data_IF_832524643946
#
_entry.id   IF_832524643946
#
_cell.length_a   1.000
_cell.length_b   1.000
_cell.length_c   1.000
_cell.angle_alpha   90.00
_cell.angle_beta   90.00
_cell.angle_gamma   90.00
#
_symmetry.space_group_name_H-M   'P 1'
#
loop_
_entity.id
_entity.type
_entity.pdbx_description
1 polymer ?
#
# COMPACT_ATOMS: atom_id res chain seq x y z
N UNK A 1 -1.61 -0.37 -17.85
CA UNK A 1 -1.18 -0.33 -15.91
C UNK A 1 -0.25 -1.48 -16.07
N UNK A 2 0.34 -0.59 -15.27
CA UNK A 2 1.81 -1.15 -14.83
C UNK A 2 1.74 -1.82 -13.51
N UNK A 3 1.36 -3.14 -13.32
CA UNK A 3 0.96 -3.91 -12.22
C UNK A 3 1.46 -5.23 -13.18
N UNK A 4 2.04 -5.91 -12.23
CA UNK A 4 2.78 -7.40 -12.36
C UNK A 4 2.90 -8.55 -10.95
N UNK A 5 2.75 -9.52 -10.90
CA UNK A 5 2.37 -10.36 -9.45
C UNK A 5 3.63 -11.53 -10.46
N UNK A 6 4.80 -11.92 -8.97
CA UNK A 6 5.56 -13.03 -9.23
C UNK A 6 5.26 -14.13 -7.82
N UNK A 7 4.86 -15.53 -8.03
CA UNK A 7 4.01 -16.22 -7.37
C UNK A 7 5.46 -17.05 -7.28
N UNK A 8 6.29 -17.37 -6.16
CA UNK A 8 6.97 -18.39 -5.43
C UNK A 8 6.68 -19.45 -4.59
N UNK A 9 6.32 -20.80 -5.28
CA UNK A 9 5.77 -22.12 -4.07
C UNK A 9 7.02 -22.93 -4.29
N UNK A 10 7.15 -23.03 -2.95
CA UNK A 10 8.14 -24.77 -2.50
C UNK A 10 7.63 -25.77 -2.69
N UNK A 11 8.07 -26.64 -3.14
CA UNK A 11 8.06 -28.24 -3.69
C UNK A 11 7.01 -29.03 -2.54
N UNK A 12 7.82 -28.25 -1.53
CA UNK A 12 6.83 -28.98 -0.35
C UNK A 12 5.43 -28.66 -0.18
N UNK A 13 4.69 -28.05 -0.43
CA UNK A 13 3.30 -27.55 -0.54
C UNK A 13 2.60 -27.96 -1.91
N UNK A 14 1.67 -29.04 -1.15
CA UNK A 14 1.24 -30.36 -1.67
C UNK A 14 -0.29 -29.55 -1.77
N UNK A 15 -1.18 -29.73 -3.17
CA UNK A 15 -2.72 -29.29 -3.35
C UNK A 15 -2.99 -27.99 -3.44
N UNK A 16 -1.77 -27.48 -4.29
CA UNK A 16 -1.97 -25.79 -4.76
C UNK A 16 -2.66 -25.74 -5.91
N UNK A 17 -3.50 -24.64 -5.68
CA UNK A 17 -4.48 -24.79 -7.34
C UNK A 17 -4.76 -23.05 -6.67
N UNK A 18 -5.03 -22.43 -8.17
CA UNK A 18 -5.47 -21.26 -8.97
C UNK A 18 -6.39 -21.24 -9.45
N UNK A 19 -7.67 -20.05 -8.98
CA UNK A 19 -8.91 -20.38 -9.46
C UNK A 19 -8.87 -19.64 -11.27
N UNK A 20 -9.62 -20.27 -12.08
CA UNK A 20 -9.75 -19.93 -13.02
C UNK A 20 -11.37 -19.07 -13.36
N UNK A 21 -11.29 -17.63 -13.20
CA UNK A 21 -12.59 -16.84 -13.30
C UNK A 21 -13.22 -16.92 -14.05
N UNK A 22 -13.39 -17.40 -15.21
CA UNK A 22 -13.78 -17.45 -16.59
C UNK A 22 -14.76 -18.54 -16.44
N UNK A 23 -14.13 -19.93 -15.91
CA UNK A 23 -14.03 -21.43 -15.32
C UNK A 23 -15.03 -21.53 -14.23
N UNK A 24 -15.04 -20.36 -13.31
CA UNK A 24 -15.55 -20.78 -12.12
C UNK A 24 -14.91 -21.95 -11.22
N UNK A 25 -13.89 -22.31 -11.56
CA UNK A 25 -13.36 -23.55 -10.76
C UNK A 25 -11.65 -23.30 -10.47
N UNK A 26 -11.50 -24.27 -9.69
CA UNK A 26 -9.80 -24.30 -9.25
C UNK A 26 -9.11 -25.40 -10.56
N UNK A 27 -7.74 -24.87 -10.45
CA UNK A 27 -6.89 -25.88 -11.50
C UNK A 27 -5.67 -25.90 -10.84
N UNK A 28 -5.37 -27.07 -10.43
CA UNK A 28 -4.19 -27.50 -10.08
C UNK A 28 -2.80 -26.95 -10.34
N UNK A 29 -1.93 -26.78 -9.58
CA UNK A 29 -0.92 -25.62 -10.36
C UNK A 29 0.05 -26.61 -10.49
N UNK A 30 0.77 -26.53 -11.16
CA UNK A 30 2.24 -27.61 -12.16
C UNK A 30 3.27 -26.73 -12.89
N UNK A 31 4.27 -26.59 -12.23
CA UNK A 31 5.66 -26.24 -13.26
C UNK A 31 5.82 -24.96 -12.93
N UNK A 32 5.76 -24.66 -14.10
CA UNK A 32 6.00 -22.84 -14.20
C UNK A 32 5.04 -22.12 -14.91
N UNK A 33 4.57 -21.59 -15.05
CA UNK A 33 3.78 -20.61 -15.83
C UNK A 33 4.06 -19.04 -15.78
N UNK A 34 4.29 -18.36 -17.23
CA UNK A 34 4.58 -17.22 -17.55
C UNK A 34 2.93 -16.32 -18.39
N UNK A 35 2.84 -15.83 -17.89
CA UNK A 35 2.02 -14.51 -18.32
C UNK A 35 2.57 -13.29 -18.88
N UNK A 36 3.48 -12.54 -19.61
CA UNK A 36 3.92 -11.51 -19.98
C UNK A 36 3.01 -10.68 -20.64
N UNK A 37 2.83 -11.05 -21.92
CA UNK A 37 1.90 -10.52 -22.88
C UNK A 37 -0.01 -10.93 -23.11
N UNK A 38 -0.19 -11.69 -21.89
CA UNK A 38 -1.74 -12.21 -22.17
C UNK A 38 -2.33 -11.71 -21.07
N UNK A 39 -1.45 -11.00 -20.06
CA UNK A 39 -2.12 -10.96 -18.53
C UNK A 39 -3.99 -10.28 -18.80
N UNK A 40 -4.03 -9.48 -20.02
CA UNK A 40 -5.72 -8.75 -20.08
C UNK A 40 -6.41 -10.33 -20.62
N UNK A 41 -6.06 -11.43 -20.93
CA UNK A 41 -6.70 -12.35 -21.73
C UNK A 41 -6.87 -13.63 -21.16
N UNK A 42 -5.45 -13.18 -20.05
CA UNK A 42 -5.59 -14.88 -19.10
C UNK A 42 -6.85 -14.69 -17.96
N UNK A 43 -7.46 -16.17 -17.84
CA UNK A 43 -8.90 -16.33 -17.07
C UNK A 43 -8.28 -16.72 -15.60
N UNK A 44 -6.79 -16.88 -15.42
CA UNK A 44 -6.24 -17.11 -13.88
C UNK A 44 -6.15 -15.91 -13.09
N UNK A 45 -6.58 -14.52 -13.40
CA UNK A 45 -6.74 -13.50 -12.70
C UNK A 45 -7.57 -12.45 -13.13
N UNK A 46 -8.28 -11.78 -12.49
CA UNK A 46 -9.14 -9.86 -12.81
C UNK A 46 -7.82 -9.20 -12.85
N UNK A 47 -8.11 -8.35 -14.20
CA UNK A 47 -7.12 -6.97 -14.31
C UNK A 47 -7.95 -6.07 -14.51
N UNK A 48 -7.86 -4.43 -14.02
CA UNK A 48 -9.06 -4.13 -13.97
C UNK A 48 -8.47 -2.49 -13.53
N UNK A 49 -8.16 -1.31 -14.94
CA UNK A 49 -8.05 -0.28 -14.49
C UNK A 49 -8.93 0.66 -13.70
N UNK A 50 -8.78 1.53 -13.01
CA UNK A 50 -10.17 2.60 -12.58
C UNK A 50 -10.49 3.32 -13.63
N UNK A 51 -11.43 3.52 -13.21
CA UNK A 51 -12.65 4.53 -14.18
C UNK A 51 -11.45 5.96 -14.45
N UNK A 52 -12.05 6.71 -15.84
CA UNK A 52 -11.27 7.44 -16.18
C UNK A 52 -11.70 8.83 -15.67
N UNK A 53 -12.86 8.73 -15.22
CA UNK A 53 -13.68 10.16 -14.80
C UNK A 53 -12.78 9.84 -13.01
N UNK A 54 -12.33 9.27 -12.46
CA UNK A 54 -11.86 9.24 -11.35
C UNK A 54 -10.25 10.04 -11.51
N UNK A 55 -9.99 10.06 -12.64
CA UNK A 55 -8.08 11.26 -12.83
C UNK A 55 -8.42 12.02 -14.57
N UNK A 56 -9.26 12.84 -14.46
CA UNK A 56 -10.07 13.23 -15.53
C UNK A 56 -8.67 13.90 -16.24
N UNK A 57 -8.05 14.75 -15.48
CA UNK A 57 -6.58 15.14 -15.96
C UNK A 57 -5.72 14.37 -16.79
N UNK A 58 -6.10 13.32 -16.45
CA UNK A 58 -5.06 11.66 -17.41
C UNK A 58 -5.62 11.05 -18.64
N UNK A 59 -5.60 11.74 -19.81
CA UNK A 59 -6.23 10.50 -20.56
C UNK A 59 -5.91 9.27 -20.59
N UNK A 60 -4.54 8.56 -20.12
CA UNK A 60 -4.20 7.49 -20.16
C UNK A 60 -3.56 6.65 -18.96
N UNK A 61 -4.81 7.14 -17.51
CA UNK A 61 -4.13 5.95 -16.56
C UNK A 61 -4.16 4.88 -16.61
N UNK A 62 -2.49 4.44 -15.80
CA UNK A 62 -1.67 3.21 -15.66
C UNK A 62 -2.59 2.58 -14.46
N UNK A 63 -3.20 3.05 -14.02
CA UNK A 63 -3.83 2.80 -12.16
C UNK A 63 -4.92 1.48 -12.05
N UNK A 64 -4.80 0.71 -11.25
CA UNK A 64 -5.50 0.04 -11.03
C UNK A 64 -5.25 -1.09 -10.11
N UNK A 65 -5.71 -2.63 -10.49
CA UNK A 65 -5.79 -3.72 -9.72
C UNK A 65 -5.42 -4.82 -10.61
N UNK A 66 -4.69 -5.87 -9.88
CA UNK A 66 -4.75 -7.39 -10.46
C UNK A 66 -5.21 -8.06 -9.19
N UNK A 67 -6.52 -8.56 -9.35
CA UNK A 67 -6.76 -9.72 -8.15
C UNK A 67 -6.10 -11.63 -9.15
N UNK A 68 -5.23 -12.18 -7.88
CA UNK A 68 -5.87 -13.38 -8.51
C UNK A 68 -5.83 -14.47 -7.47
N UNK A 69 -6.80 -15.31 -7.28
CA UNK A 69 -7.28 -16.34 -5.90
C UNK A 69 -6.81 -17.55 -6.18
N UNK A 70 -6.11 -18.57 -5.07
CA UNK A 70 -5.68 -19.43 -4.49
C UNK A 70 -6.43 -20.31 -3.65
N UNK A 71 -6.37 -21.49 -3.82
CA UNK A 71 -6.22 -22.23 -2.45
C UNK A 71 -5.10 -23.08 -2.70
N UNK A 72 -4.25 -22.67 -1.34
CA UNK A 72 -3.31 -23.24 -0.31
C UNK A 72 -3.43 -24.38 0.44
N UNK A 73 -3.31 -25.58 0.73
CA UNK A 73 -3.58 -26.20 2.12
C UNK A 73 -5.23 -26.22 2.12
N UNK A 74 -5.89 -26.63 0.94
CA UNK A 74 -7.69 -26.30 1.37
C UNK A 74 -7.84 -24.84 2.00
N UNK A 75 -6.97 -23.88 1.87
CA UNK A 75 -7.33 -22.45 2.32
C UNK A 75 -7.60 -21.85 0.69
N UNK A 76 -8.72 -21.23 1.01
CA UNK A 76 -8.81 -20.15 -0.73
C UNK A 76 -8.47 -18.50 0.18
N UNK A 77 -7.91 -18.07 -0.83
CA UNK A 77 -7.71 -16.43 -0.54
C UNK A 77 -7.52 -15.93 -2.22
N UNK A 78 -7.91 -14.25 -1.89
CA UNK A 78 -7.45 -13.86 -3.09
C UNK A 78 -6.31 -12.77 -2.23
N UNK A 79 -5.39 -12.58 -3.48
CA UNK A 79 -4.39 -11.86 -3.60
C UNK A 79 -4.21 -10.60 -4.27
N UNK A 80 -4.83 -9.41 -3.74
CA UNK A 80 -4.98 -8.25 -4.71
C UNK A 80 -3.95 -7.21 -4.86
N UNK A 81 -3.26 -7.14 -5.84
CA UNK A 81 -1.79 -6.13 -6.34
C UNK A 81 -2.81 -4.64 -6.81
N UNK A 82 -2.77 -4.03 -6.29
CA UNK A 82 -3.34 -2.16 -6.43
C UNK A 82 -2.18 -1.20 -6.63
N UNK A 83 -2.36 -0.09 -7.63
CA UNK A 83 -1.06 0.87 -7.84
C UNK A 83 -2.19 1.92 -7.76
N UNK A 84 -2.74 2.73 -6.65
CA UNK A 84 -3.09 3.89 -6.73
C UNK A 84 -3.22 5.10 -7.17
N UNK A 85 -4.13 6.44 -6.98
CA UNK A 85 -3.34 7.50 -7.43
C UNK A 85 -2.40 8.42 -6.13
N UNK A 86 -1.11 8.94 -7.54
CA UNK A 86 -0.41 9.90 -6.43
C UNK A 86 -0.53 11.19 -6.81
N UNK A 87 -0.23 11.98 -6.14
CA UNK A 87 -0.41 13.00 -5.56
C UNK A 87 0.47 14.09 -6.75
N UNK A 88 0.09 15.07 -7.61
CA UNK A 88 0.81 15.78 -8.95
C UNK A 88 1.55 17.10 -8.07
N UNK A 89 1.18 17.81 -6.86
CA UNK A 89 1.51 18.95 -6.23
C UNK A 89 1.40 18.48 -4.48
N UNK A 90 2.88 19.26 -4.46
CA UNK A 90 3.08 19.11 -2.56
C UNK A 90 2.41 19.99 -2.37
N UNK A 91 1.93 21.25 -3.61
CA UNK A 91 1.42 22.45 -2.73
C UNK A 91 -0.13 22.60 -2.83
N UNK A 92 -0.75 21.60 -3.80
CA UNK A 92 -2.33 21.07 -3.28
C UNK A 92 -2.25 20.20 -2.49
N UNK A 93 -1.56 19.65 -2.03
CA UNK A 93 -1.75 18.17 -1.18
C UNK A 93 -1.76 19.36 0.56
N UNK A 94 -1.04 20.19 0.38
CA UNK A 94 -0.80 21.42 1.52
C UNK A 94 -1.77 21.83 1.41
N UNK A 95 -2.46 22.89 0.78
CA UNK A 95 -3.50 23.74 0.92
C UNK A 95 -4.49 23.23 0.76
N UNK A 96 -4.81 22.41 0.43
CA UNK A 96 -6.49 20.99 0.53
C UNK A 96 -6.10 19.92 1.21
N UNK A 97 -5.03 19.79 2.28
CA UNK A 97 -5.18 18.58 3.07
C UNK A 97 -6.33 18.86 4.05
N UNK A 98 -6.75 17.07 3.80
CA UNK A 98 -5.97 16.27 3.24
C UNK A 98 -6.13 16.21 2.07
N UNK A 99 -5.11 15.90 1.34
CA UNK A 99 -5.12 16.30 -0.72
C UNK A 99 -6.51 15.50 -1.32
N UNK A 100 -6.74 16.36 -2.34
CA UNK A 100 -8.16 15.81 -3.35
C UNK A 100 -7.40 14.25 -3.63
N UNK A 101 -6.18 14.33 -3.65
CA UNK A 101 -5.77 12.82 -4.33
C UNK A 101 -6.24 11.67 -2.79
N UNK A 102 -6.44 11.89 -1.74
CA UNK A 102 -6.71 11.23 -0.90
C UNK A 102 -8.09 10.61 -0.88
N UNK A 103 -9.20 11.72 -1.59
CA UNK A 103 -10.44 10.95 -1.44
C UNK A 103 -10.43 10.94 -3.18
N UNK A 104 -9.54 10.61 -4.54
CA UNK A 104 -9.46 9.61 -5.26
C UNK A 104 -9.05 8.41 -5.07
N UNK A 105 -8.30 8.40 -3.74
CA UNK A 105 -7.69 6.86 -3.21
C UNK A 105 -9.00 6.40 -2.79
N UNK A 106 -9.18 6.92 -1.80
CA UNK A 106 -10.43 6.33 -1.22
C UNK A 106 -11.48 5.92 -1.58
N UNK A 107 -11.57 6.64 -3.30
CA UNK A 107 -13.07 6.04 -4.35
C UNK A 107 -12.39 4.69 -5.03
N UNK A 108 -11.42 5.05 -5.26
CA UNK A 108 -10.27 4.05 -5.88
C UNK A 108 -10.46 2.72 -4.78
N UNK A 109 -10.16 2.95 -3.87
CA UNK A 109 -9.78 1.30 -3.15
C UNK A 109 -11.45 0.75 -2.26
N UNK A 110 -12.19 2.04 -2.62
CA UNK A 110 -13.88 1.26 -2.24
C UNK A 110 -14.48 0.42 -3.75
N UNK A 111 -13.71 1.24 -5.05
CA UNK A 111 -14.11 0.44 -6.18
C UNK A 111 -13.37 -1.07 -6.43
N UNK A 112 -12.39 -1.06 -6.18
CA UNK A 112 -11.48 -2.56 -5.88
C UNK A 112 -12.55 -3.49 -4.71
N UNK A 113 -12.56 -2.94 -3.80
CA UNK A 113 -13.77 -3.96 -2.68
C UNK A 113 -15.05 -4.39 -2.82
N UNK A 114 -15.61 -3.50 -3.65
CA UNK A 114 -16.83 -3.82 -4.12
C UNK A 114 -16.71 -5.03 -5.28
N UNK A 115 -15.48 -4.47 -5.91
CA UNK A 115 -14.90 -5.21 -7.37
C UNK A 115 -15.04 -7.28 -6.41
N UNK A 116 -14.17 -7.00 -5.82
CA UNK A 116 -13.67 -8.29 -5.55
C UNK A 116 -14.62 -9.00 -4.11
N UNK A 117 -15.45 -8.27 -4.05
CA UNK A 117 -16.63 -8.90 -3.18
C UNK A 117 -17.92 -8.94 -3.13
N UNK A 118 -18.35 -8.91 -4.87
CA UNK A 118 -19.39 -8.97 -5.87
C UNK A 118 -20.31 -10.13 -6.11
N UNK A 119 -20.96 -10.36 -6.18
CA UNK A 119 -21.99 -11.46 -6.03
C UNK A 119 -21.15 -12.56 -7.57
N UNK A 120 -20.73 -11.81 -8.33
CA UNK A 120 -19.70 -13.09 -9.36
C UNK A 120 -19.40 -13.92 -8.89
N UNK A 121 -18.65 -13.97 -7.40
CA UNK A 121 -17.79 -15.28 -7.15
C UNK A 121 -18.35 -15.41 -5.80
N UNK A 122 -18.16 -16.24 -5.08
CA UNK A 122 -17.71 -17.35 -3.77
C UNK A 122 -16.85 -16.06 -2.94
N UNK A 123 -17.59 -15.27 -1.56
CA UNK A 123 -16.66 -14.33 -1.34
C UNK A 123 -14.86 -15.07 -0.29
N UNK A 124 -13.92 -14.82 -0.46
CA UNK A 124 -12.86 -15.23 0.33
C UNK A 124 -11.92 -14.28 0.99
N UNK A 125 -11.56 -14.76 1.85
CA UNK A 125 -10.21 -14.10 2.95
C UNK A 125 -9.64 -13.08 1.57
N UNK A 126 -9.23 -11.92 1.64
CA UNK A 126 -8.33 -11.02 0.76
C UNK A 126 -7.45 -10.69 1.53
N UNK A 127 -5.69 -10.52 0.44
CA UNK A 127 -4.76 -9.56 1.01
C UNK A 127 -4.73 -8.68 -0.06
N UNK A 128 -4.71 -7.04 0.30
CA UNK A 128 -4.36 -6.42 -0.59
C UNK A 128 -3.17 -6.07 -0.48
N UNK A 129 -1.90 -5.38 -1.27
CA UNK A 129 -0.78 -4.89 -1.24
C UNK A 129 -0.23 -4.44 -2.63
N UNK A 130 0.83 -3.59 -2.49
CA UNK A 130 1.31 -3.10 -3.53
C UNK A 130 1.44 -1.23 -3.19
N UNK A 131 1.47 -0.69 -3.90
CA UNK A 131 1.47 1.05 -4.11
C UNK A 131 0.37 1.20 -3.47
N UNK A 132 -0.35 1.74 -2.45
CA UNK A 132 -1.70 2.51 -1.89
C UNK A 132 -1.54 4.09 -2.45
N UNK A 133 0.06 4.53 -3.01
CA UNK A 133 0.35 6.04 -2.53
C UNK A 133 -0.09 6.77 -1.29
N UNK A 134 -0.40 6.34 -0.34
CA UNK A 134 -1.12 6.61 1.04
C UNK A 134 -0.01 7.88 1.74
N UNK A 135 -0.41 9.15 1.25
CA UNK A 135 0.18 9.97 2.08
C UNK A 135 -0.40 10.35 3.24
N UNK A 136 0.90 10.94 4.11
CA UNK A 136 0.75 11.73 5.29
C UNK A 136 -0.12 13.41 4.98
N UNK A 137 -0.91 13.36 5.87
CA UNK A 137 -1.28 14.79 6.21
C UNK A 137 -0.53 15.90 6.05
N UNK A 138 -0.40 16.37 4.79
CA UNK A 138 1.19 16.99 4.48
C UNK A 138 0.97 18.32 5.37
N UNK A 139 -0.53 19.04 5.49
CA UNK A 139 -0.28 20.32 6.71
C UNK A 139 0.26 20.18 7.91
N UNK A 140 -0.39 19.17 8.28
CA UNK A 140 -0.46 18.42 9.59
C UNK A 140 1.43 17.91 10.09
N UNK A 141 1.92 17.38 9.25
CA UNK A 141 3.32 17.40 9.25
C UNK A 141 4.04 18.88 8.79
N UNK A 142 3.73 19.10 8.07
CA UNK A 142 4.77 20.38 7.77
C UNK A 142 4.56 21.56 9.34
N UNK A 143 3.13 21.91 9.45
CA UNK A 143 3.22 22.41 10.99
C UNK A 143 3.88 21.91 12.16
N UNK A 144 3.74 20.71 12.50
CA UNK A 144 4.48 19.75 12.91
C UNK A 144 6.03 20.32 13.21
N UNK A 145 6.69 20.15 12.10
CA UNK A 145 8.05 19.99 11.64
C UNK A 145 8.56 21.40 11.55
N UNK A 146 8.02 22.42 11.31
CA UNK A 146 8.15 23.56 11.22
C UNK A 146 7.66 24.59 12.04
N UNK A 147 6.93 24.41 13.53
CA UNK A 147 6.26 24.63 14.67
C UNK A 147 7.07 26.36 14.93
N UNK A 148 8.59 25.98 14.77
CA UNK A 148 9.03 27.04 15.40
C UNK A 148 9.64 27.81 13.97
N UNK A 149 8.78 28.26 12.75
CA UNK A 149 9.50 28.63 12.07
C UNK A 149 8.10 29.47 10.96
N UNK A 150 8.43 30.54 10.91
CA UNK A 150 7.62 31.77 9.81
C UNK A 150 7.52 31.23 8.37
N UNK A 151 6.25 31.04 8.01
CA UNK A 151 5.91 30.52 6.48
C UNK A 151 6.00 32.44 5.62
N UNK A 152 6.39 32.30 4.69
CA UNK A 152 6.48 33.07 3.39
C UNK A 152 5.66 32.57 2.23
N UNK A 153 4.88 32.98 1.67
CA UNK A 153 4.54 32.27 0.13
C UNK A 153 5.04 33.52 -0.88
N UNK A 154 5.39 32.80 -1.90
CA UNK A 154 5.89 33.43 -3.26
C UNK A 154 4.71 32.63 -4.29
N UNK A 155 4.56 33.82 -4.81
CA UNK A 155 2.88 33.75 -5.90
C UNK A 155 3.60 34.63 -7.57
N UNK A 156 3.67 33.38 -8.22
CA UNK A 156 3.50 33.55 -9.53
C UNK A 156 2.80 34.99 -10.05
N UNK A 157 3.94 35.76 -10.86
CA UNK A 157 3.33 37.14 -11.11
C UNK A 157 2.03 37.49 -12.01
N UNK A 158 2.01 36.47 -12.93
CA UNK A 158 0.86 36.18 -14.11
C UNK A 158 -0.44 35.35 -13.85
N UNK A 159 -0.74 35.04 -12.41
CA UNK A 159 -1.30 33.97 -12.28
C UNK A 159 -1.84 34.65 -10.87
N UNK A 160 -1.11 34.16 -9.80
CA UNK A 160 -1.55 34.70 -8.18
C UNK A 160 -1.34 33.85 -7.93
N UNK A 161 -1.18 32.11 -8.55
CA UNK A 161 -1.23 31.11 -7.44
C UNK A 161 0.00 31.29 -7.00
N UNK A 162 -0.13 30.10 -5.59
CA UNK A 162 1.01 29.84 -4.86
C UNK A 162 2.32 29.06 -5.49
N UNK A 163 3.28 29.73 -6.07
CA UNK A 163 4.13 29.24 -7.01
C UNK A 163 5.12 28.50 -5.45
N UNK A 164 5.63 28.77 -4.24
CA UNK A 164 6.66 28.08 -3.38
C UNK A 164 6.48 28.62 -2.21
N UNK A 165 6.25 27.86 -1.11
CA UNK A 165 6.49 28.11 0.48
C UNK A 165 7.98 28.22 0.34
N UNK A 166 7.99 28.96 1.98
CA UNK A 166 9.52 29.03 2.69
C UNK A 166 9.36 29.41 4.19
N UNK A 167 9.83 27.94 4.86
CA UNK A 167 9.68 28.55 5.87
C UNK A 167 11.27 28.88 6.71
N UNK A 168 11.41 29.62 7.60
CA UNK A 168 12.43 30.09 8.07
C UNK A 168 12.40 30.18 9.79
N UNK A 169 13.33 29.95 10.04
CA UNK A 169 13.92 29.52 11.68
C UNK A 169 13.30 31.27 12.21
N UNK A 170 12.31 31.28 13.15
CA UNK A 170 11.92 32.25 13.95
C UNK A 170 13.03 32.90 14.60
N UNK A 171 13.68 32.96 15.36
CA UNK A 171 14.61 33.01 16.86
C UNK A 171 16.13 33.00 16.16
N UNK A 172 16.74 32.48 15.43
CA UNK A 172 18.15 32.30 14.86
C UNK A 172 18.64 32.82 13.44
N UNK A 173 19.60 32.48 12.57
CA UNK A 173 19.76 33.47 11.33
C UNK A 173 18.74 33.28 10.09
N UNK A 174 17.20 32.76 10.48
CA UNK A 174 16.58 32.98 9.46
C UNK A 174 16.79 31.77 8.47
N UNK A 175 17.64 30.75 8.90
CA UNK A 175 17.67 29.38 7.82
C UNK A 175 16.88 29.03 7.40
N UNK A 176 16.29 28.41 6.18
CA UNK A 176 15.42 28.01 5.49
C UNK A 176 15.46 26.44 6.18
N UNK A 177 14.30 25.98 6.85
CA UNK A 177 13.63 25.32 7.67
C UNK A 177 13.06 24.15 5.99
N UNK A 178 12.35 24.10 5.57
CA UNK A 178 11.61 23.61 4.47
C UNK A 178 11.43 24.82 3.56
N UNK A 179 11.63 24.05 2.18
CA UNK A 179 11.11 24.64 0.82
C UNK A 179 10.02 23.60 0.28
N UNK A 180 9.23 24.55 0.04
CA UNK A 180 7.82 23.60 -0.83
C UNK A 180 7.19 23.77 -2.09
N UNK A 181 7.30 23.32 -3.42
CA UNK A 181 7.06 23.72 -4.46
C UNK A 181 6.45 22.42 -5.11
N UNK A 182 5.40 22.06 -6.35
CA UNK A 182 4.98 21.84 -6.86
C UNK A 182 5.34 20.38 -6.98
N UNK A 183 6.81 19.84 -7.20
CA UNK A 183 7.80 18.68 -6.84
C UNK A 183 8.57 18.78 -6.29
N UNK A 184 8.83 19.42 -4.89
CA UNK A 184 10.03 19.68 -3.85
C UNK A 184 9.20 19.35 -3.02
N UNK A 185 9.79 18.97 -1.81
CA UNK A 185 9.67 18.95 -0.34
C UNK A 185 11.37 18.86 0.33
N UNK A 186 11.94 20.25 0.19
CA UNK A 186 13.06 20.48 0.95
C UNK A 186 13.15 20.57 2.55
N UNK A 187 13.38 19.73 3.08
CA UNK A 187 13.39 19.72 4.43
C UNK A 187 14.55 19.61 4.79
N UNK A 188 14.97 20.34 5.82
CA UNK A 188 16.29 20.32 6.08
C UNK A 188 17.23 18.64 7.07
N UNK A 189 16.44 18.49 7.91
CA UNK A 189 16.16 17.43 8.36
C UNK A 189 15.27 16.45 8.58
N UNK A 190 16.08 15.22 7.14
CA UNK A 190 15.48 14.49 6.66
C UNK A 190 15.40 12.96 7.87
N UNK A 191 16.40 13.15 8.15
CA UNK A 191 16.21 12.00 9.90
C UNK A 191 14.71 12.03 10.00
N UNK A 192 14.14 12.64 10.77
CA UNK A 192 13.15 12.74 11.79
C UNK A 192 12.08 11.51 10.69
N UNK A 193 12.11 11.38 9.78
CA UNK A 193 11.21 10.51 8.87
C UNK A 193 11.36 9.02 9.18
N UNK A 194 12.88 8.95 9.53
CA UNK A 194 13.62 7.50 9.61
C UNK A 194 13.98 7.43 11.51
N UNK A 195 13.82 8.56 11.93
CA UNK A 195 14.05 8.52 13.67
C UNK A 195 12.60 7.41 14.34
N UNK A 196 12.81 6.13 14.73
CA UNK A 196 12.34 5.36 15.49
C UNK A 196 10.96 4.78 14.44
N UNK A 197 11.79 4.67 12.96
CA UNK A 197 10.64 4.23 12.05
C UNK A 197 9.58 5.51 11.36
N UNK A 198 9.73 6.54 12.22
CA UNK A 198 8.63 7.81 12.06
C UNK A 198 7.44 7.37 12.54
N UNK A 199 7.70 6.54 13.92
CA UNK A 199 6.43 6.36 14.63
C UNK A 199 5.74 7.94 15.20
N UNK A 200 6.11 8.91 15.42
CA UNK A 200 5.93 10.29 15.80
C UNK A 200 4.72 10.75 14.30
N UNK A 201 5.27 10.00 13.11
CA UNK A 201 4.46 10.53 11.82
C UNK A 201 3.30 10.30 12.02
N UNK A 202 3.25 8.83 12.16
CA UNK A 202 1.42 7.94 12.03
C UNK A 202 0.64 8.26 12.32
N UNK A 203 0.54 9.60 13.22
CA UNK A 203 -0.91 10.36 13.32
C UNK A 203 -1.30 10.98 12.42
N UNK A 204 -0.34 11.21 11.21
CA UNK A 204 -0.70 12.03 10.27
C UNK A 204 -0.72 11.18 8.79
N UNK A 205 -0.62 9.87 9.31
CA UNK A 205 -1.04 8.48 8.09
C UNK A 205 -2.45 8.13 8.66
N UNK A 206 -3.65 8.86 7.99
CA UNK A 206 -4.85 8.79 8.27
C UNK A 206 -6.39 8.38 7.18
N UNK A 207 -5.52 7.94 6.34
CA UNK A 207 -6.13 7.29 4.80
C UNK A 207 -6.63 6.05 5.40
N UNK A 208 -6.08 5.03 5.52
CA UNK A 208 -6.95 3.52 6.07
C UNK A 208 -7.84 4.29 7.18
N UNK A 209 -8.02 4.71 7.77
CA UNK A 209 -9.04 5.37 8.59
C UNK A 209 -10.39 5.16 8.49
N UNK A 210 -10.98 5.24 7.27
CA UNK A 210 -12.22 5.37 6.46
C UNK A 210 -12.67 3.88 6.26
N UNK A 211 -11.08 2.62 6.40
CA UNK A 211 -11.77 1.45 5.80
C UNK A 211 -11.76 0.37 7.32
N UNK A 212 -11.25 1.02 8.41
CA UNK A 212 -11.09 -0.37 9.71
C UNK A 212 -12.01 -0.84 9.90
N UNK A 213 -13.43 -0.77 9.63
CA UNK A 213 -14.34 -1.51 9.26
C UNK A 213 -14.35 -2.87 8.57
N UNK A 214 -13.35 -2.89 7.40
CA UNK A 214 -13.27 -3.36 6.65
C UNK A 214 -12.22 -4.00 5.99
N UNK A 215 -11.02 -3.12 6.26
CA UNK A 215 -9.47 -3.62 6.43
C UNK A 215 -9.13 -3.95 7.49
N UNK A 216 -7.70 -4.40 7.85
CA UNK A 216 -6.92 -3.86 8.90
C UNK A 216 -5.29 -4.19 8.25
N UNK A 217 -4.64 -3.53 9.74
CA UNK A 217 -3.17 -3.72 8.69
C UNK A 217 -2.44 -4.01 9.98
N UNK A 218 -1.04 -4.60 10.21
CA UNK A 218 -0.51 -5.41 11.35
C UNK A 218 0.41 -3.74 11.56
N UNK A 219 0.83 -3.68 12.70
CA UNK A 219 1.89 -2.70 13.09
C UNK A 219 3.02 -1.91 12.51
N UNK A 220 3.07 -1.07 11.70
CA UNK A 220 3.88 -0.38 10.69
C UNK A 220 5.34 -0.48 11.51
N UNK A 221 6.37 -1.37 11.71
CA UNK A 221 7.60 -1.39 12.01
C UNK A 221 8.66 -1.15 11.10
N UNK A 222 8.80 0.11 10.14
CA UNK A 222 9.31 0.33 9.45
C UNK A 222 9.17 2.09 8.75
N UNK A 223 10.66 2.43 8.65
CA UNK A 223 10.42 3.88 8.31
C UNK A 223 9.53 3.73 6.98
N UNK A 224 9.07 4.90 6.29
CA UNK A 224 8.05 5.74 5.15
C UNK A 224 9.02 4.95 4.31
N UNK A 225 7.76 4.26 3.17
CA UNK A 225 8.77 3.80 2.00
C UNK A 225 9.41 4.27 0.96
N UNK A 226 8.70 5.36 0.63
CA UNK A 226 9.69 6.38 -0.89
C UNK A 226 9.35 8.00 0.20
N UNK A 227 9.87 8.90 -0.44
CA UNK A 227 11.16 8.62 -1.69
C UNK A 227 11.96 8.50 -1.35
N UNK A 228 12.79 7.60 -1.65
CA UNK A 228 14.41 6.92 -1.39
C UNK A 228 15.14 7.25 -2.82
N UNK A 229 16.55 7.63 -2.56
CA UNK A 229 17.54 8.82 -3.31
C UNK A 229 17.46 6.82 -4.29
N UNK A 230 17.57 7.19 -5.31
CA UNK A 230 17.90 6.15 -6.93
C UNK A 230 19.34 5.93 -6.93
N UNK A 231 20.70 6.62 -6.20
CA UNK A 231 22.09 6.93 -6.19
C UNK A 231 22.04 5.61 -5.31
N UNK A 232 23.29 4.46 -6.13
CA UNK A 232 23.89 3.30 -4.96
C UNK A 232 24.54 3.88 -3.93
N UNK A 233 24.81 4.57 -3.96
CA UNK A 233 25.79 5.03 -2.84
C UNK A 233 25.01 5.76 -1.36
N UNK A 234 23.61 6.39 -1.80
CA UNK A 234 22.86 7.10 -1.04
C UNK A 234 21.63 5.76 -0.44
N UNK A 235 21.73 4.71 -0.44
CA UNK A 235 20.47 3.68 -0.10
C UNK A 235 19.47 4.31 1.23
N UNK A 236 20.30 5.03 2.16
CA UNK A 236 19.41 5.36 3.46
C UNK A 236 18.50 6.68 2.87
N UNK A 237 18.90 7.68 2.11
CA UNK A 237 18.17 8.78 1.70
C UNK A 237 17.01 8.98 1.17
N UNK A 238 16.41 9.68 1.87
CA UNK A 238 15.37 10.21 0.40
C UNK A 238 15.77 11.41 0.06
N UNK A 239 14.93 11.55 -1.53
CA UNK A 239 15.19 12.52 -2.75
C UNK A 239 13.85 13.66 -1.70
N UNK A 240 14.17 14.88 -2.11
CA UNK A 240 13.57 15.98 -2.00
C UNK A 240 12.25 15.78 -3.10
N UNK A 241 11.91 15.03 -3.65
CA UNK A 241 10.70 15.09 -4.58
C UNK A 241 9.16 15.33 -4.01
N UNK A 242 9.36 14.78 -2.75
CA UNK A 242 7.85 14.56 -2.16
C UNK A 242 7.87 14.17 -0.80
N UNK A 243 7.14 14.70 0.25
CA UNK A 243 7.12 14.44 1.93
C UNK A 243 7.25 12.85 1.94
N UNK A 244 8.16 11.88 2.80
CA UNK A 244 8.36 10.84 3.03
C UNK A 244 7.23 9.99 3.45
N UNK A 245 6.58 9.06 3.32
CA UNK A 245 5.07 8.33 3.44
C UNK A 245 5.31 6.52 3.43
N UNK A 246 4.50 6.24 4.05
CA UNK A 246 4.16 4.79 3.63
C UNK A 246 3.33 4.61 2.47
N UNK A 247 4.02 4.91 1.30
CA UNK A 247 3.17 4.64 -0.26
C UNK A 247 2.84 2.74 -0.29
N UNK A 248 3.48 1.89 0.33
CA UNK A 248 3.64 0.55 0.18
C UNK A 248 3.32 -0.19 1.42
N UNK A 249 1.98 -1.01 1.15
CA UNK A 249 1.21 -1.48 1.95
C UNK A 249 0.34 -2.89 2.15
N UNK A 250 -0.16 -3.30 3.05
CA UNK A 250 0.04 -5.11 3.20
C UNK A 250 -1.58 -4.75 4.11
N UNK A 251 -3.16 -4.51 3.18
CA UNK A 251 -3.70 -4.51 4.47
C UNK A 251 -4.31 -5.88 4.63
N UNK A 252 -5.15 -6.13 5.24
CA UNK A 252 -6.04 -7.87 5.21
C UNK A 252 -7.27 -7.62 5.30
N UNK A 253 -8.30 -8.24 5.01
CA UNK A 253 -9.40 -8.59 4.92
C UNK A 253 -9.72 -9.33 6.75
N UNK A 254 -10.52 -8.43 7.60
CA UNK A 254 -11.13 -9.35 8.82
C UNK A 254 -10.77 -11.09 8.98
N UNK A 255 -11.24 -11.56 7.45
CA UNK A 255 -11.54 -13.09 7.63
C UNK A 255 -10.32 -13.55 6.91
N UNK A 256 -8.87 -12.71 6.46
CA UNK A 256 -7.91 -12.98 6.01
C UNK A 256 -6.95 -12.95 7.31
N UNK A 257 -7.22 -11.59 8.32
CA UNK A 257 -6.50 -11.55 9.30
C UNK A 257 -6.69 -12.88 10.04
N UNK A 258 -7.60 -13.58 10.04
CA UNK A 258 -8.16 -14.81 11.27
C UNK A 258 -7.28 -16.01 10.73
N UNK A 259 -7.16 -16.28 9.12
CA UNK A 259 -6.37 -16.99 8.64
C UNK A 259 -4.91 -17.25 8.87
N UNK A 260 -4.40 -16.08 9.85
CA UNK A 260 -2.86 -15.54 10.55
C UNK A 260 -2.47 -16.94 11.85
N UNK A 261 -1.80 -17.94 11.44
CA UNK A 261 -1.73 -18.65 13.04
C UNK A 261 -0.80 -17.51 13.68
N UNK A 262 -1.16 -17.43 15.27
CA UNK A 262 -0.44 -16.80 15.83
C UNK A 262 -0.44 -18.06 16.93
N UNK A 263 1.05 -18.54 17.46
CA UNK A 263 1.27 -19.17 18.06
C UNK A 263 1.98 -18.58 19.70
N UNK A 264 1.29 -18.80 20.53
CA UNK A 264 1.35 -18.43 22.20
C UNK A 264 2.99 -17.85 22.64
N UNK A 265 4.16 -17.93 21.99
CA UNK A 265 5.26 -18.09 22.31
C UNK A 265 5.94 -17.99 21.28
N UNK A 266 5.41 -17.34 19.65
CA UNK A 266 6.15 -17.27 18.79
C UNK A 266 6.31 -15.57 18.77
N UNK A 267 7.21 -14.60 18.88
CA UNK A 267 7.34 -13.38 18.59
C UNK A 267 7.83 -13.20 17.38
N UNK A 268 8.05 -14.19 16.37
CA UNK A 268 8.32 -13.80 15.19
C UNK A 268 7.49 -14.84 14.37
N UNK A 269 6.35 -15.15 14.58
CA UNK A 269 4.76 -15.73 13.98
C UNK A 269 4.39 -15.11 12.52
N UNK A 270 4.52 -13.35 12.92
CA UNK A 270 4.07 -12.13 12.42
C UNK A 270 5.07 -11.08 12.19
N UNK A 271 5.77 -10.52 10.96
CA UNK A 271 6.69 -10.07 10.35
C UNK A 271 6.11 -9.00 9.44
N UNK A 272 6.09 -7.88 9.83
CA UNK A 272 5.98 -6.34 8.61
C UNK A 272 6.96 -5.61 8.93
N UNK A 273 7.63 -5.47 7.87
CA UNK A 273 9.04 -4.98 7.31
C UNK A 273 9.20 -4.75 6.19
N UNK A 274 9.94 -3.69 5.31
CA UNK A 274 10.48 -3.48 4.63
C UNK A 274 12.22 -4.53 4.42
N UNK A 275 12.32 -4.48 2.90
CA UNK A 275 13.73 -5.07 2.32
C UNK A 275 14.69 -4.31 1.98
N UNK A 276 15.50 -4.19 2.40
CA UNK A 276 17.20 -3.57 1.91
C UNK A 276 17.08 -1.92 2.88
N UNK A 277 17.28 -1.98 4.23
CA UNK A 277 16.63 -0.52 4.96
C UNK A 277 17.92 0.45 4.40
N UNK A 278 19.26 -0.29 4.10
CA UNK A 278 20.62 0.16 4.14
C UNK A 278 20.94 0.17 2.50
N UNK A 279 20.18 -0.48 1.36
CA UNK A 279 20.54 -0.66 0.52
C UNK A 279 19.26 0.14 -0.77
N UNK A 280 20.15 0.58 -1.67
CA UNK A 280 19.09 1.12 -2.79
C UNK A 280 18.97 0.12 -3.72
N UNK A 281 17.53 0.73 -3.60
CA UNK A 281 16.24 -0.43 -4.44
C UNK A 281 15.43 0.18 -5.05
N UNK A 282 15.39 1.36 -5.38
CA UNK A 282 14.61 2.57 -6.36
C UNK A 282 14.06 3.14 -5.24
N UNK A 283 13.48 4.48 -5.76
CA UNK A 283 12.85 5.24 -5.11
C UNK A 283 11.84 4.54 -3.61
N UNK A 284 11.30 3.46 -4.38
CA UNK A 284 10.33 2.64 -3.19
C UNK A 284 11.32 1.93 -2.67
N UNK A 285 10.97 1.15 -1.42
CA UNK A 285 11.83 0.51 -0.62
C UNK A 285 10.36 -0.80 -0.58
N UNK A 286 11.06 -2.52 -0.88
CA UNK A 286 9.97 -3.51 -1.22
C UNK A 286 9.80 -3.54 0.39
N UNK A 287 7.97 -3.70 0.54
CA UNK A 287 7.59 -3.99 2.00
C UNK A 287 7.38 -5.65 1.69
N UNK A 288 7.13 -6.03 3.07
CA UNK A 288 7.12 -7.42 2.90
C UNK A 288 5.76 -7.67 4.26
N UNK A 289 4.81 -9.15 3.87
CA UNK A 289 4.67 -9.11 5.48
C UNK A 289 4.47 -11.32 5.21
N UNK A 290 5.49 -11.49 6.23
CA UNK A 290 5.76 -12.65 6.59
C UNK A 290 4.92 -13.18 8.04
N UNK A 291 4.24 -14.39 7.08
CA UNK A 291 3.17 -15.23 8.34
C UNK A 291 3.10 -16.48 8.51
N UNK A 292 2.11 -17.31 8.85
CA UNK A 292 1.90 -18.82 8.65
C UNK A 292 0.34 -18.97 8.81
N UNK A 293 0.07 -19.82 8.13
CA UNK A 293 -1.62 -20.32 7.85
C UNK A 293 -1.73 -21.47 8.39
N UNK A 294 -2.59 -21.30 8.88
CA UNK A 294 -2.92 -23.22 9.55
C UNK A 294 -3.53 -24.03 8.74
N UNK A 295 -3.36 -25.11 8.22
CA UNK A 295 -4.00 -26.24 7.23
C UNK A 295 -5.51 -26.34 7.91
N UNK A 296 -6.15 -25.73 7.12
CA UNK A 296 -7.97 -25.77 6.73
C UNK A 296 -8.43 -24.74 7.36
N UNK A 297 -7.54 -23.42 7.72
CA UNK A 297 -8.67 -22.31 8.72
C UNK A 297 -9.31 -21.67 7.68
N UNK A 298 -9.55 -22.38 6.34
CA UNK A 298 -10.23 -21.71 5.60
C UNK A 298 -11.76 -22.18 4.97
N UNK A 299 -12.14 -23.11 6.08
CA UNK A 299 -13.49 -23.99 6.22
C UNK A 299 -14.04 -23.67 8.15
N UNK A 300 -14.89 -23.20 7.62
CA UNK A 300 -16.04 -23.06 8.79
C UNK A 300 -16.26 -23.91 9.40
N UNK A 301 -16.68 -25.19 8.74
CA UNK A 301 -17.63 -25.99 9.58
C UNK A 301 -16.63 -28.05 9.11
N UNK A 302 -15.72 -28.20 9.70
CA UNK A 302 -15.49 -29.55 9.61
C UNK A 302 -15.07 -30.09 11.15
N UNK A 303 -15.56 -29.62 12.12
CA UNK A 303 -15.89 -30.02 13.83
C UNK A 303 -17.21 -30.50 13.94
N UNK A 304 -18.22 -30.28 13.28
CA UNK A 304 -19.65 -31.34 13.22
C UNK A 304 -19.60 -32.01 12.64
N UNK A 305 -18.82 -33.15 12.61
CA UNK A 305 -19.41 -34.55 12.02
C UNK A 305 -18.96 -35.77 13.03
N UNK A 306 -19.96 -36.14 13.48
CA UNK A 306 -19.69 -37.62 13.99
C UNK A 306 -19.50 -38.05 15.47
N UNK A 307 -20.52 -36.92 16.70
CA UNK A 307 -20.62 -37.76 17.76
C UNK A 307 -22.30 -38.57 17.72
N UNK A 308 -22.25 -39.60 16.67
CA UNK A 308 -23.08 -40.42 16.56
C UNK A 308 -22.89 -41.90 17.45
N UNK A 309 -23.11 -41.53 19.05
CA UNK A 309 -22.93 -42.94 19.83
C UNK A 309 -24.31 -44.15 18.96
N UNK A 310 -24.09 -44.77 18.56
CA UNK A 310 -24.27 -46.03 18.41
C UNK A 310 -24.56 -47.01 19.60
N UNK A 311 -25.32 -47.02 20.87
CA UNK A 311 -25.42 -48.08 21.85
C UNK A 311 -26.86 -48.65 21.05
#
# INVERSE_FOLDING_TARGET
MALGNLYFLHESLKNTYQFDFKAKKYKKVTGKEIYSETLESTPMLEKEKFPQDYFPECKWSRKGFIRTRWSVTDCAFDLVNIHLFHDASNLIAWETSPSVYSGTRQKALTYVLDRITDQRYEKVPHFLFGDFNFRLDSKGVIESLCASATMQTIRAADTNQINKLIFRESKNDRKVVLQLEKKLFDYFNQDVFRQNNGVELLEFDRELSVFKDKLGEQEISFPPSYPYSEDSNQGKQYMNTRCPSWCDRILLSHSARDLIHKAENDEKSVIYDNIGPNVCMGDHKPVFLFFRIAAGAGKPNRHMRNCCVVQ
#
